data_IF_688115069832
#
_entry.id   IF_688115069832
#
_cell.length_a   1.000
_cell.length_b   1.000
_cell.length_c   1.000
_cell.angle_alpha   90.00
_cell.angle_beta   90.00
_cell.angle_gamma   90.00
#
_symmetry.space_group_name_H-M   'P 1'
#
loop_
_entity.id
_entity.type
_entity.pdbx_description
1 polymer ?
#
# COMPACT_ATOMS: atom_id res chain seq x y z
N UNK A 1 -4.90 27.98 -29.60
CA UNK A 1 -4.66 28.28 -28.11
C UNK A 1 -5.06 27.28 -27.39
N UNK A 2 -6.23 27.51 -27.16
CA UNK A 2 -7.15 26.52 -26.19
C UNK A 2 -6.88 25.05 -26.60
N UNK A 3 -7.02 24.61 -27.56
CA UNK A 3 -6.91 23.02 -28.41
C UNK A 3 -5.46 22.08 -28.04
N UNK A 4 -4.49 23.22 -28.03
CA UNK A 4 -3.12 22.88 -27.40
C UNK A 4 -2.68 22.62 -26.48
N UNK A 5 -3.36 23.77 -24.96
CA UNK A 5 -3.25 23.93 -23.50
C UNK A 5 -4.20 22.54 -22.83
N UNK A 6 -5.48 22.13 -23.88
CA UNK A 6 -6.06 21.54 -23.19
C UNK A 6 -5.30 20.15 -23.43
N UNK A 7 -4.40 20.18 -24.24
CA UNK A 7 -3.72 18.61 -25.25
C UNK A 7 -2.73 17.98 -24.22
N UNK A 8 -1.75 19.46 -23.77
CA UNK A 8 -0.96 19.96 -23.10
C UNK A 8 -1.20 19.58 -21.22
N UNK A 9 -2.79 19.64 -20.55
CA UNK A 9 -2.77 19.21 -19.70
C UNK A 9 -3.25 17.47 -19.91
N UNK A 10 -3.75 17.16 -20.34
CA UNK A 10 -4.48 15.80 -20.63
C UNK A 10 -2.90 15.13 -20.50
N UNK A 11 -1.93 15.78 -21.23
CA UNK A 11 -1.07 14.80 -21.59
C UNK A 11 0.04 14.61 -20.09
N UNK A 12 -0.24 16.38 -19.87
CA UNK A 12 0.51 15.97 -17.99
C UNK A 12 -0.15 15.09 -16.87
N UNK A 13 -1.54 15.33 -17.19
CA UNK A 13 -2.58 14.40 -16.04
C UNK A 13 -1.73 12.88 -16.38
N UNK A 14 -1.94 11.82 -17.71
CA UNK A 14 -1.63 10.98 -17.98
C UNK A 14 -0.09 10.68 -17.77
N UNK A 15 0.99 11.64 -17.61
CA UNK A 15 1.93 11.35 -17.35
C UNK A 15 2.56 11.40 -15.69
N UNK A 16 1.40 11.90 -14.92
CA UNK A 16 1.44 11.73 -13.55
C UNK A 16 1.28 10.60 -12.72
N UNK A 17 0.04 9.87 -13.57
CA UNK A 17 -0.40 8.88 -13.37
C UNK A 17 0.26 7.48 -13.53
N UNK A 18 0.87 7.64 -14.49
CA UNK A 18 2.03 6.24 -14.49
C UNK A 18 3.25 7.06 -13.52
N UNK A 19 3.42 7.87 -13.61
CA UNK A 19 4.91 8.17 -12.53
C UNK A 19 4.10 7.27 -11.01
N UNK A 20 3.06 8.05 -10.67
CA UNK A 20 2.72 7.15 -9.38
C UNK A 20 2.47 5.82 -9.18
N UNK A 21 1.81 5.12 -10.20
CA UNK A 21 1.75 3.46 -10.37
C UNK A 21 3.47 3.27 -10.10
N UNK A 22 4.48 3.56 -10.96
CA UNK A 22 6.03 3.06 -10.56
C UNK A 22 6.38 3.23 -9.25
N UNK A 23 5.73 3.76 -8.38
CA UNK A 23 5.94 4.12 -6.94
C UNK A 23 5.47 2.92 -6.33
N UNK A 24 4.51 2.29 -6.44
CA UNK A 24 3.43 1.68 -5.89
C UNK A 24 3.79 0.12 -6.15
N UNK A 25 4.34 0.03 -7.13
CA UNK A 25 4.61 -1.62 -7.58
C UNK A 25 6.30 -2.19 -6.71
N UNK A 26 6.80 -1.16 -5.68
CA UNK A 26 8.01 -1.47 -4.77
C UNK A 26 7.87 -2.30 -3.60
N UNK A 27 6.82 -2.91 -3.64
CA UNK A 27 6.79 -3.76 -2.81
C UNK A 27 6.75 -4.93 -3.13
N UNK A 28 7.46 -6.15 -3.03
CA UNK A 28 7.35 -7.69 -3.78
C UNK A 28 7.06 -8.43 -2.78
N UNK A 29 6.31 -9.44 -3.18
CA UNK A 29 5.71 -10.59 -2.49
C UNK A 29 5.96 -11.96 -3.17
N UNK A 30 6.52 -12.67 -2.13
CA UNK A 30 7.35 -13.99 -2.46
C UNK A 30 5.71 -14.86 -2.39
N UNK A 31 4.92 -15.32 -3.19
CA UNK A 31 3.70 -16.30 -3.53
C UNK A 31 4.73 -17.48 -2.81
N UNK A 32 5.52 -17.93 -2.32
CA UNK A 32 6.07 -19.15 -1.50
C UNK A 32 6.29 -18.89 0.12
N UNK A 33 6.21 -17.95 0.07
CA UNK A 33 6.47 -17.41 1.86
C UNK A 33 5.49 -16.12 1.63
N UNK A 34 4.22 -15.96 1.88
CA UNK A 34 3.50 -14.92 1.79
C UNK A 34 3.79 -14.48 3.72
N UNK A 35 4.10 -14.81 4.13
CA UNK A 35 4.53 -14.54 5.67
C UNK A 35 6.10 -13.16 5.54
N UNK A 36 6.69 -13.36 4.49
CA UNK A 36 7.47 -11.96 4.34
C UNK A 36 7.40 -11.14 3.10
N UNK A 37 8.05 -10.19 3.05
CA UNK A 37 7.50 -9.11 2.19
C UNK A 37 9.18 -8.22 1.59
N UNK A 38 9.35 -8.05 0.53
CA UNK A 38 10.52 -7.20 0.22
C UNK A 38 10.19 -5.73 -0.30
N UNK A 39 10.54 -4.81 0.77
CA UNK A 39 10.53 -3.52 0.12
C UNK A 39 12.21 -2.69 -0.03
N UNK A 40 12.14 -1.80 -0.83
CA UNK A 40 13.74 -0.84 -1.12
C UNK A 40 13.97 -0.39 0.25
N UNK A 41 14.66 -0.09 0.68
CA UNK A 41 15.58 0.45 1.24
C UNK A 41 16.36 1.73 1.27
N UNK A 42 16.81 2.12 -0.01
CA UNK A 42 16.91 3.38 -0.75
C UNK A 42 16.48 3.50 -1.84
N UNK A 43 16.26 4.99 -2.75
CA UNK A 43 16.03 5.83 -3.87
C UNK A 43 17.13 4.61 -4.89
N UNK A 44 15.90 3.57 -5.96
CA UNK A 44 16.99 3.09 -6.78
C UNK A 44 17.35 3.76 -7.82
N UNK A 45 18.45 3.72 -7.95
CA UNK A 45 19.48 4.47 -9.24
C UNK A 45 19.24 4.17 -10.36
N UNK A 46 18.86 2.94 -10.72
CA UNK A 46 18.23 2.03 -11.32
C UNK A 46 17.71 0.68 -11.32
N UNK A 47 16.99 0.19 -12.12
CA UNK A 47 16.19 -1.28 -12.19
C UNK A 47 17.53 -2.50 -12.08
N UNK A 48 18.50 -2.12 -11.98
CA UNK A 48 19.40 -3.30 -11.71
C UNK A 48 20.09 -3.41 -10.10
N UNK A 49 19.68 -2.32 -9.54
CA UNK A 49 20.62 -2.07 -8.20
C UNK A 49 19.41 -1.44 -7.06
N UNK A 50 18.09 -2.34 -7.22
CA UNK A 50 17.16 -2.45 -6.38
C UNK A 50 17.56 -3.10 -5.03
N UNK A 51 18.54 -2.97 -3.98
CA UNK A 51 18.52 -3.68 -2.63
C UNK A 51 17.06 -3.59 -1.62
N UNK A 52 16.38 -4.66 -1.83
CA UNK A 52 15.33 -5.17 -1.13
C UNK A 52 15.96 -6.03 0.06
N UNK A 53 14.74 -5.15 1.46
CA UNK A 53 15.52 -6.15 2.63
C UNK A 53 13.92 -7.26 2.73
N UNK A 54 13.90 -8.68 2.85
CA UNK A 54 13.31 -9.52 3.48
C UNK A 54 12.40 -8.58 5.12
N UNK A 55 11.55 -8.69 4.77
CA UNK A 55 10.57 -8.29 6.20
C UNK A 55 9.53 -8.77 6.72
N UNK A 56 8.89 -9.64 7.66
CA UNK A 56 7.70 -9.97 7.87
C UNK A 56 6.62 -9.37 8.15
N UNK A 57 5.61 -9.66 7.76
CA UNK A 57 4.50 -9.54 6.93
C UNK A 57 3.43 -8.44 8.09
N UNK A 58 3.89 -8.77 9.75
CA UNK A 58 3.75 -8.12 10.91
C UNK A 58 3.84 -6.14 10.63
N UNK A 59 4.87 -6.56 9.87
CA UNK A 59 5.61 -4.72 9.84
C UNK A 59 5.17 -4.36 8.28
N UNK A 60 4.31 -4.80 7.36
CA UNK A 60 3.15 -3.67 6.86
C UNK A 60 2.14 -3.44 7.08
N UNK A 61 2.48 -2.54 6.92
CA UNK A 61 1.40 -1.45 7.34
C UNK A 61 1.26 -1.51 9.02
N UNK A 62 1.86 -1.52 9.79
CA UNK A 62 2.05 -1.67 11.49
C UNK A 62 1.27 -0.48 12.21
N UNK A 63 1.22 0.70 11.20
CA UNK A 63 0.99 1.96 12.10
C UNK A 63 -0.13 2.28 10.96
N UNK A 64 -1.34 1.62 10.36
CA UNK A 64 -1.89 2.07 9.42
C UNK A 64 -2.46 3.19 8.70
N UNK A 65 -1.03 3.54 7.76
CA UNK A 65 -0.73 4.74 7.27
C UNK A 65 -0.17 6.27 8.39
N UNK A 66 -0.46 5.96 9.13
CA UNK A 66 -0.28 7.11 9.97
C UNK A 66 1.09 7.13 11.20
N UNK A 67 2.21 6.88 10.54
CA UNK A 67 3.57 6.20 11.49
C UNK A 67 3.68 7.42 12.41
N UNK A 68 4.49 7.14 13.48
CA UNK A 68 4.61 8.82 14.58
C UNK A 68 5.67 9.37 13.69
N UNK A 69 5.58 11.16 14.07
CA UNK A 69 7.07 11.76 13.61
C UNK A 69 8.32 11.04 13.70
N UNK A 70 8.65 10.77 14.44
CA UNK A 70 9.59 10.23 15.23
C UNK A 70 9.55 8.50 14.75
N UNK A 71 9.51 8.47 14.17
CA UNK A 71 9.44 6.87 13.12
C UNK A 71 10.48 6.98 12.39
N UNK A 72 11.24 5.87 12.55
CA UNK A 72 12.41 5.90 11.10
C UNK A 72 11.89 4.97 10.29
N UNK A 73 11.16 5.57 9.06
CA UNK A 73 10.84 4.67 7.52
C UNK A 73 11.34 3.34 7.50
N UNK A 74 10.59 1.99 7.51
CA UNK A 74 11.85 0.90 7.77
C UNK A 74 11.80 0.43 5.98
N UNK A 75 11.27 1.34 5.09
CA UNK A 75 10.91 1.13 3.88
C UNK A 75 11.55 2.68 3.04
N UNK A 76 12.14 2.74 1.97
CA UNK A 76 12.12 3.46 1.22
C UNK A 76 10.39 4.66 1.31
N UNK A 77 10.65 5.75 1.95
CA UNK A 77 9.29 6.68 1.50
C UNK A 77 7.81 6.10 2.23
N UNK A 78 8.74 5.64 3.44
CA UNK A 78 7.25 4.70 4.17
C UNK A 78 6.15 4.14 3.35
N UNK A 79 6.33 3.06 2.12
CA UNK A 79 5.94 2.46 1.29
C UNK A 79 5.07 1.51 1.58
N UNK A 80 5.26 0.74 2.62
CA UNK A 80 5.43 -0.34 4.00
C UNK A 80 4.10 0.45 4.58
N UNK A 81 3.49 1.58 4.58
CA UNK A 81 2.80 2.45 5.28
C UNK A 81 2.14 2.93 4.36
N UNK A 82 1.70 2.66 3.23
CA UNK A 82 1.30 3.60 1.84
C UNK A 82 -0.62 1.93 2.19
N UNK A 83 -1.26 3.13 1.68
CA UNK A 83 -2.51 2.58 1.32
C UNK A 83 -2.74 1.01 0.62
N UNK A 84 -2.06 1.10 -0.95
CA UNK A 84 -1.59 -0.50 -1.25
C UNK A 84 -1.21 -1.20 0.09
N UNK A 85 -0.21 -0.89 0.65
CA UNK A 85 0.48 -1.84 1.87
C UNK A 85 -0.29 -2.35 2.81
N UNK A 86 -0.97 -1.28 3.20
CA UNK A 86 -2.19 -1.50 3.78
C UNK A 86 -3.27 -2.77 3.17
N UNK A 87 -3.76 -2.50 2.21
CA UNK A 87 -4.81 -3.19 1.04
C UNK A 87 -4.63 -4.66 1.11
N UNK A 88 -3.09 -4.90 0.89
CA UNK A 88 -2.34 -6.31 0.54
C UNK A 88 -1.92 -6.91 1.90
N UNK A 89 -1.88 -5.97 2.70
CA UNK A 89 -1.90 -7.09 3.97
C UNK A 89 -3.08 -7.47 4.55
N UNK A 90 -3.78 -6.89 4.53
CA UNK A 90 -5.40 -7.76 4.71
C UNK A 90 -5.63 -8.55 3.88
N UNK A 91 -5.52 -8.79 2.37
CA UNK A 91 -5.02 -9.55 1.45
C UNK A 91 -4.72 -10.83 1.52
N UNK A 92 -3.33 -10.62 2.45
CA UNK A 92 -2.61 -12.02 2.90
C UNK A 92 -3.26 -12.79 3.99
N UNK A 93 -3.32 -11.79 4.43
CA UNK A 93 -3.71 -12.27 5.99
C UNK A 93 -5.02 -12.90 5.78
N UNK A 94 -5.98 -12.50 4.96
CA UNK A 94 -7.65 -13.30 4.59
C UNK A 94 -6.74 -14.48 3.98
N UNK A 95 -6.01 -14.74 3.03
CA UNK A 95 -5.49 -16.00 2.34
C UNK A 95 -4.68 -17.14 3.72
N UNK A 96 -4.31 -16.73 4.38
CA UNK A 96 -3.23 -17.02 5.37
C UNK A 96 -4.66 -17.92 6.05
N UNK A 97 -5.22 -17.13 6.76
CA UNK A 97 -6.01 -17.50 7.98
C UNK A 97 -7.79 -17.56 7.23
N UNK A 98 -8.17 -18.05 6.10
CA UNK A 98 -9.50 -17.77 5.72
C UNK A 98 -10.05 -18.16 6.98
N UNK A 99 -11.71 -17.24 6.84
CA UNK A 99 -12.41 -17.29 7.73
C UNK A 99 -13.06 -18.73 7.38
N UNK A 100 -12.70 -19.60 8.55
CA UNK A 100 -13.50 -20.87 8.92
C UNK A 100 -15.01 -20.47 9.60
N UNK A 101 -16.08 -21.10 8.76
CA UNK A 101 -17.57 -20.56 8.89
C UNK A 101 -17.70 -21.06 10.31
N UNK A 102 -16.90 -21.36 11.10
CA UNK A 102 -17.26 -22.20 12.59
C UNK A 102 -16.87 -21.17 13.42
N UNK A 103 -17.64 -20.61 14.10
CA UNK A 103 -16.93 -20.00 15.91
C UNK A 103 -16.74 -18.37 15.60
N UNK A 104 -17.10 -17.81 15.87
CA UNK A 104 -17.42 -16.54 16.90
C UNK A 104 -16.86 -16.54 18.05
N UNK A 105 -15.42 -16.25 17.95
CA UNK A 105 -14.92 -15.30 19.67
C UNK A 105 -13.38 -15.17 19.20
N UNK A 106 -13.26 -13.61 18.91
CA UNK A 106 -12.28 -13.21 19.92
C UNK A 106 -10.97 -13.68 19.35
N UNK A 107 -9.99 -13.07 18.95
CA UNK A 107 -8.99 -12.18 19.41
C UNK A 107 -8.86 -10.86 18.17
N UNK A 108 -8.83 -9.89 18.91
CA UNK A 108 -8.52 -8.41 18.99
C UNK A 108 -8.58 -7.85 17.53
N UNK A 109 -9.28 -7.67 16.96
CA UNK A 109 -9.41 -5.82 15.84
C UNK A 109 -10.53 -5.24 16.62
N UNK A 110 -10.18 -4.92 17.51
CA UNK A 110 -11.03 -3.44 17.68
C UNK A 110 -9.51 -2.48 17.59
N UNK A 111 -10.07 -1.80 16.61
CA UNK A 111 -10.93 -0.50 16.85
C UNK A 111 -10.28 -0.01 14.90
N UNK A 112 -10.94 0.57 14.45
CA UNK A 112 -12.34 1.35 14.00
C UNK A 112 -12.32 0.72 12.84
N UNK A 113 -13.99 0.28 12.42
CA UNK A 113 -14.31 0.49 11.16
C UNK A 113 -15.63 2.11 11.43
N UNK A 114 -14.99 2.73 10.59
CA UNK A 114 -15.70 4.24 10.27
C UNK A 114 -14.63 4.96 9.45
N UNK A 115 -15.27 5.07 8.38
CA UNK A 115 -14.89 6.05 7.19
C UNK A 115 -14.85 5.56 5.52
N UNK A 116 -15.17 4.29 5.21
CA UNK A 116 -15.26 3.64 3.60
C UNK A 116 -16.64 3.35 3.67
N UNK A 117 -17.59 4.18 3.52
CA UNK A 117 -18.91 3.55 2.68
C UNK A 117 -20.23 4.69 3.08
N UNK A 118 -19.64 6.19 3.46
CA UNK A 118 -20.43 7.22 3.74
C UNK A 118 -20.14 8.46 2.86
N UNK A 119 -19.54 8.50 1.41
CA UNK A 119 -19.82 9.84 0.83
C UNK A 119 -19.80 9.45 -0.82
N UNK A 120 -20.20 8.39 -1.11
CA UNK A 120 -21.22 8.40 -2.30
C UNK A 120 -22.76 7.84 -2.75
N UNK A 121 -23.37 8.70 -1.91
CA UNK A 121 -24.70 8.73 -2.14
C UNK A 121 -25.50 9.81 -1.97
N UNK A 122 -25.95 11.11 -2.54
CA UNK A 122 -26.99 12.00 -2.54
C UNK A 122 -26.09 13.23 -2.24
N UNK A 123 -26.12 13.63 -3.04
CA UNK A 123 -26.75 15.34 -3.29
C UNK A 123 -27.07 16.01 -4.64
N UNK A 124 -28.56 15.93 -3.92
CA UNK A 124 -29.62 16.52 -5.09
C UNK A 124 -29.15 17.30 -5.53
#
# INVERSE_FOLDING_TARGET
MGQYLLSFICLAMVLTTICADMMRKSIVFDEKNPKYFYCPQEKPKGMNKMLVKARPIDKLCEYAGQPPKEFKSDCYNDIDESDYACAEKERIMTRLNPPNDTDTTTMASTTTTKSYMKLKAKKL
#
